data_IF_484514164363
#
_entry.id   IF_484514164363
#
_cell.length_a   1.000
_cell.length_b   1.000
_cell.length_c   1.000
_cell.angle_alpha   90.00
_cell.angle_beta   90.00
_cell.angle_gamma   90.00
#
_symmetry.space_group_name_H-M   'P 1'
#
loop_
_entity.id
_entity.type
_entity.pdbx_description
1 polymer ?
#
# COMPACT_ATOMS: atom_id res chain seq x y z
N UNK A 1 -1.09 7.10 -2.11
CA UNK A 1 -0.78 6.32 -0.92
C UNK A 1 -0.74 6.91 0.34
N UNK A 2 -1.22 6.07 1.31
CA UNK A 2 -1.32 6.54 2.72
C UNK A 2 -0.68 6.64 3.71
N UNK A 3 0.19 5.71 3.35
CA UNK A 3 1.50 5.53 3.98
C UNK A 3 2.26 3.86 3.70
N UNK A 4 3.68 3.56 3.80
CA UNK A 4 4.04 2.26 3.97
C UNK A 4 4.15 1.72 5.27
N UNK A 5 3.55 0.29 5.50
CA UNK A 5 2.89 -0.41 6.86
C UNK A 5 4.06 -1.32 7.13
N UNK A 6 4.92 -2.16 6.24
CA UNK A 6 6.10 -3.40 6.57
C UNK A 6 6.36 -3.25 5.06
N UNK A 7 8.11 -2.78 5.31
CA UNK A 7 9.01 -3.11 4.06
C UNK A 7 9.11 -4.63 4.70
N UNK A 8 9.26 -5.79 3.75
CA UNK A 8 9.90 -7.23 3.69
C UNK A 8 11.46 -6.91 4.11
N UNK A 9 12.19 -5.99 3.46
CA UNK A 9 13.69 -6.11 3.91
C UNK A 9 14.11 -5.82 5.36
N UNK A 10 13.77 -4.51 5.96
CA UNK A 10 13.38 -4.61 6.64
C UNK A 10 12.81 -3.25 7.78
N UNK A 11 12.31 -3.32 8.94
CA UNK A 11 11.79 -2.04 9.32
C UNK A 11 12.19 -1.07 9.49
N UNK A 12 13.53 -0.28 9.88
CA UNK A 12 13.85 1.01 9.04
C UNK A 12 13.59 1.47 7.45
N UNK A 13 13.18 0.66 6.90
CA UNK A 13 12.89 1.11 5.55
C UNK A 13 12.03 1.06 5.56
N UNK A 14 10.54 0.48 6.35
CA UNK A 14 9.23 0.65 6.57
C UNK A 14 9.39 2.42 7.33
N UNK A 15 10.13 2.84 7.87
CA UNK A 15 10.06 3.70 8.87
C UNK A 15 10.54 4.79 7.74
N UNK A 16 11.78 4.59 6.94
CA UNK A 16 12.37 5.10 5.72
C UNK A 16 11.44 5.66 4.73
N UNK A 17 9.86 4.77 4.76
CA UNK A 17 9.38 5.28 3.62
C UNK A 17 9.67 4.48 2.50
N UNK A 18 10.75 3.56 2.29
CA UNK A 18 11.03 2.91 0.89
C UNK A 18 10.43 1.85 0.55
N UNK A 19 9.65 1.93 -0.67
CA UNK A 19 9.07 0.73 -1.74
C UNK A 19 9.59 -0.40 -2.60
N UNK A 20 9.35 -1.06 -2.01
CA UNK A 20 10.29 -2.60 -2.87
C UNK A 20 9.43 -2.97 -2.89
N UNK A 21 9.29 -4.54 -4.45
CA UNK A 21 8.48 -5.26 -4.09
C UNK A 21 8.22 -6.14 -3.05
N UNK A 22 6.83 -6.53 -2.71
CA UNK A 22 6.56 -7.28 -1.50
C UNK A 22 6.27 -6.12 -0.53
N UNK A 23 6.23 -5.00 -0.29
CA UNK A 23 6.06 -3.90 0.27
C UNK A 23 4.40 -3.64 0.50
N UNK A 24 3.67 -3.70 1.67
CA UNK A 24 2.62 -3.71 2.20
C UNK A 24 2.44 -1.85 2.10
N UNK A 25 1.51 -1.05 1.66
CA UNK A 25 1.23 0.24 1.66
C UNK A 25 0.02 0.08 1.83
N UNK A 26 -0.85 1.18 2.51
CA UNK A 26 -2.26 1.40 2.54
C UNK A 26 -2.44 2.44 1.62
N UNK A 27 -3.52 1.97 1.36
CA UNK A 27 -3.95 3.14 -0.02
C UNK A 27 -5.39 3.56 0.08
N UNK A 28 -5.60 4.86 -0.48
CA UNK A 28 -6.57 4.94 -0.16
C UNK A 28 -8.17 4.36 -1.60
N UNK A 29 -9.36 4.21 -0.85
CA UNK A 29 -9.68 3.02 -1.77
C UNK A 29 -11.24 3.34 -1.82
N UNK A 30 -11.21 4.71 -0.96
CA UNK A 30 -12.66 6.04 -1.44
C UNK A 30 -13.58 5.67 -2.74
N UNK A 31 -12.67 6.18 -3.75
CA UNK A 31 -12.95 6.12 -5.34
C UNK A 31 -14.09 5.10 -5.59
N UNK A 32 -13.31 3.83 -4.92
CA UNK A 32 -13.92 2.10 -5.44
C UNK A 32 -15.74 2.15 -4.80
N UNK A 33 -15.98 3.07 -4.29
CA UNK A 33 -17.34 2.96 -3.25
C UNK A 33 -17.63 2.10 -2.42
N UNK A 34 -16.51 1.29 -1.68
CA UNK A 34 -16.39 -0.17 -0.91
C UNK A 34 -16.82 0.41 0.46
N UNK A 35 -18.19 -0.60 0.87
CA UNK A 35 -18.87 -0.49 1.91
C UNK A 35 -18.65 -1.37 2.62
N UNK A 36 -18.49 -1.46 4.43
CA UNK A 36 -19.00 -2.56 5.27
C UNK A 36 -20.38 -2.92 5.16
N UNK A 37 -20.68 -4.21 5.23
CA UNK A 37 -21.93 -4.67 5.60
C UNK A 37 -22.71 -4.10 6.78
N UNK A 38 -22.15 -3.66 7.89
CA UNK A 38 -23.00 -1.99 8.41
C UNK A 38 -22.87 -0.87 7.53
N UNK A 39 -22.76 -0.74 6.79
CA UNK A 39 -22.90 0.42 6.24
C UNK A 39 -22.05 1.55 6.08
N UNK A 40 -20.77 1.48 6.28
CA UNK A 40 -19.90 2.74 6.93
C UNK A 40 -19.05 1.92 5.66
N UNK A 41 -18.02 3.92 5.19
CA UNK A 41 -17.13 3.43 3.66
C UNK A 41 -15.99 3.38 4.34
N UNK A 42 -15.73 2.26 3.61
CA UNK A 42 -14.43 2.17 3.10
C UNK A 42 -13.46 3.25 3.10
N UNK A 43 -12.10 3.76 3.50
CA UNK A 43 -11.48 4.61 2.74
C UNK A 43 -10.08 4.31 2.56
N UNK A 44 -9.67 3.18 3.27
CA UNK A 44 -8.35 2.51 3.33
C UNK A 44 -8.54 0.81 3.28
N UNK A 45 -7.55 0.65 2.66
CA UNK A 45 -6.68 -1.00 2.65
C UNK A 45 -5.69 -1.27 1.78
N UNK A 46 -5.02 -2.36 2.54
CA UNK A 46 -3.68 -3.00 2.34
C UNK A 46 -3.48 -3.28 0.95
N UNK A 47 -2.51 -2.73 0.12
CA UNK A 47 -2.47 -3.43 -0.84
C UNK A 47 -0.63 -3.59 -0.68
N UNK A 48 -0.23 -4.70 -1.68
CA UNK A 48 0.94 -5.28 -1.44
C UNK A 48 1.53 -5.22 -3.12
N UNK A 49 2.88 -4.39 -2.68
CA UNK A 49 3.49 -3.88 -4.29
C UNK A 49 4.09 -5.38 -5.25
N UNK A 50 3.82 -5.56 -6.44
CA UNK A 50 3.95 -6.96 -6.70
C UNK A 50 5.18 -6.83 -7.52
N UNK A 51 4.95 -5.51 -8.28
CA UNK A 51 6.47 -4.89 -9.33
C UNK A 51 7.87 -4.75 -8.67
N UNK A 52 9.38 -4.14 -9.01
CA UNK A 52 9.88 -3.63 -8.83
C UNK A 52 10.16 -2.41 -9.46
N UNK A 53 9.43 -1.26 -8.47
CA UNK A 53 9.29 -0.02 -8.98
C UNK A 53 10.55 0.71 -8.86
N UNK A 54 11.92 0.19 -8.49
CA UNK A 54 13.10 1.03 -9.29
C UNK A 54 13.17 0.73 -10.30
N UNK A 55 12.85 -0.07 -11.09
CA UNK A 55 13.46 -0.54 -12.70
C UNK A 55 12.09 -0.14 -13.62
N UNK A 56 10.57 -0.37 -13.13
CA UNK A 56 9.38 0.27 -13.81
C UNK A 56 9.09 1.55 -13.28
N UNK A 57 9.66 2.44 -13.14
CA UNK A 57 9.69 3.81 -12.89
C UNK A 57 7.53 4.17 -11.75
N UNK A 58 7.02 2.76 -11.95
CA UNK A 58 5.69 2.86 -11.67
C UNK A 58 5.33 1.97 -10.28
N UNK A 59 4.69 2.13 -9.30
CA UNK A 59 4.10 1.40 -8.22
C UNK A 59 2.43 0.54 -8.59
N UNK A 60 3.15 -0.74 -8.55
CA UNK A 60 1.96 -1.39 -9.25
C UNK A 60 1.39 -2.61 -8.03
N UNK A 61 0.22 -2.36 -7.40
CA UNK A 61 -0.33 -2.87 -6.14
C UNK A 61 -1.34 -3.25 -6.09
#
# INVERSE_FOLDING_TARGET
>A
IIGVKKNPNSPTYTSLGVITKGTIIEVNVSELGLVTQGGKVVWGKYAQVTNNPENDGCINA
#
